data_IF_140842859177
#
_entry.id   IF_140842859177
#
_cell.length_a   1.000
_cell.length_b   1.000
_cell.length_c   1.000
_cell.angle_alpha   90.00
_cell.angle_beta   90.00
_cell.angle_gamma   90.00
#
_symmetry.space_group_name_H-M   'P 1'
#
loop_
_entity.id
_entity.type
_entity.pdbx_description
1 polymer ?
#
# COMPACT_ATOMS: atom_id res chain seq x y z
N UNK A 1 37.10 29.93 4.46
CA UNK A 1 36.52 29.11 5.28
C UNK A 1 35.32 28.92 4.53
N UNK A 2 34.93 27.69 4.08
CA UNK A 2 34.18 26.96 3.18
C UNK A 2 32.89 26.84 3.70
N UNK A 3 31.84 27.36 3.33
CA UNK A 3 30.58 27.12 3.41
C UNK A 3 30.13 26.00 3.16
N UNK A 4 28.92 25.51 3.77
CA UNK A 4 28.00 23.71 3.97
C UNK A 4 27.42 23.60 2.68
N UNK A 5 27.31 24.41 1.68
CA UNK A 5 27.14 24.37 0.66
C UNK A 5 27.01 23.61 -0.07
N UNK A 6 28.68 23.48 0.12
CA UNK A 6 29.91 22.40 -0.94
C UNK A 6 29.64 20.87 -0.63
N UNK A 7 28.83 20.29 0.55
CA UNK A 7 29.49 18.55 0.84
C UNK A 7 28.12 18.34 0.12
N UNK A 8 26.87 18.69 -0.46
CA UNK A 8 25.99 17.78 -1.08
C UNK A 8 26.05 17.17 -2.05
N UNK A 9 27.57 17.49 -2.78
CA UNK A 9 27.58 16.52 -4.08
C UNK A 9 28.19 14.81 -4.27
N UNK A 10 28.18 15.07 -2.89
CA UNK A 10 29.43 13.42 -2.64
C UNK A 10 28.44 11.94 -1.77
N UNK A 11 27.12 12.04 -1.93
CA UNK A 11 26.67 10.71 -1.64
C UNK A 11 25.75 10.22 -2.13
N UNK A 12 26.01 9.55 -3.66
CA UNK A 12 24.75 8.84 -4.14
C UNK A 12 24.01 7.47 -3.54
N UNK A 13 22.64 7.54 -3.34
CA UNK A 13 21.98 6.59 -2.58
C UNK A 13 22.43 6.37 -0.93
N UNK A 14 21.28 7.04 -0.65
CA UNK A 14 20.65 6.45 0.86
C UNK A 14 19.98 7.71 1.09
N UNK A 15 18.68 7.36 1.49
CA UNK A 15 17.52 8.40 2.39
C UNK A 15 16.85 9.68 1.69
N UNK A 16 16.08 9.20 0.53
CA UNK A 16 14.64 9.77 0.64
C UNK A 16 13.54 8.59 1.51
N UNK A 17 13.44 8.57 2.61
CA UNK A 17 12.09 8.06 3.43
C UNK A 17 12.01 9.76 3.88
N UNK A 18 10.43 9.85 3.64
CA UNK A 18 9.90 10.94 4.26
C UNK A 18 9.80 10.77 5.99
N UNK A 19 10.49 11.66 6.31
CA UNK A 19 9.79 11.48 8.07
C UNK A 19 8.74 12.35 8.24
N UNK A 20 7.11 11.79 8.55
CA UNK A 20 6.67 12.56 8.71
C UNK A 20 6.35 12.51 10.26
N UNK A 21 6.64 14.07 10.95
CA UNK A 21 6.11 14.41 12.59
C UNK A 21 7.61 14.75 13.34
N UNK A 22 7.83 16.24 12.67
CA UNK A 22 7.99 17.42 13.59
C UNK A 22 7.12 18.34 13.62
N UNK A 23 6.13 18.26 14.45
CA UNK A 23 5.85 19.11 15.00
C UNK A 23 6.85 20.07 16.01
N UNK A 24 7.06 20.82 15.69
CA UNK A 24 7.86 21.95 17.07
C UNK A 24 6.97 22.76 18.02
N UNK A 25 6.56 21.66 19.00
CA UNK A 25 5.71 22.51 20.30
C UNK A 25 4.74 21.71 21.02
N UNK A 26 5.33 22.31 22.27
CA UNK A 26 5.04 22.23 23.64
C UNK A 26 4.50 20.14 23.77
N UNK A 27 5.07 20.23 25.63
CA UNK A 27 4.36 19.42 25.81
C UNK A 27 4.80 18.02 26.29
N UNK A 28 5.92 17.53 27.34
CA UNK A 28 6.22 16.57 28.08
C UNK A 28 4.82 15.70 28.70
N UNK A 29 4.38 14.70 28.35
CA UNK A 29 2.90 14.30 29.71
C UNK A 29 2.52 13.33 29.45
N UNK A 30 3.05 12.28 30.30
CA UNK A 30 2.34 10.93 30.40
C UNK A 30 2.38 9.62 29.72
N UNK A 31 3.23 8.55 30.14
CA UNK A 31 3.22 6.97 30.17
C UNK A 31 2.50 6.67 29.19
N UNK A 32 2.74 6.11 27.84
CA UNK A 32 1.79 5.96 27.07
C UNK A 32 2.14 4.21 26.71
N UNK A 33 1.67 3.77 26.88
CA UNK A 33 1.73 1.91 26.86
C UNK A 33 2.52 2.00 25.27
N UNK A 34 3.88 1.24 24.47
CA UNK A 34 3.95 1.31 23.19
C UNK A 34 2.74 0.61 22.60
N UNK A 35 2.09 0.67 22.11
CA UNK A 35 0.81 1.06 20.91
C UNK A 35 1.86 0.48 20.35
N UNK A 36 1.55 -1.27 19.62
CA UNK A 36 1.76 -1.59 18.48
C UNK A 36 1.29 -0.60 17.49
N UNK A 37 1.68 0.30 16.91
CA UNK A 37 1.46 1.13 15.37
C UNK A 37 0.78 -0.31 14.44
N UNK A 38 0.30 -0.76 13.91
CA UNK A 38 0.14 -1.44 12.97
C UNK A 38 1.15 -0.65 12.03
N UNK A 39 1.67 -2.04 11.62
CA UNK A 39 2.53 -1.20 10.87
C UNK A 39 2.54 -0.61 9.34
N UNK A 40 1.01 -0.47 8.95
CA UNK A 40 0.57 0.06 8.18
C UNK A 40 -1.03 0.79 8.74
N UNK A 41 -1.32 1.87 8.76
CA UNK A 41 -2.60 2.32 8.40
C UNK A 41 -2.82 2.89 6.55
N UNK A 42 -2.36 1.71 5.95
CA UNK A 42 -2.77 1.85 4.21
C UNK A 42 -4.17 1.92 4.70
N UNK A 43 -4.60 3.36 4.34
CA UNK A 43 -6.00 3.64 4.28
C UNK A 43 -6.66 3.45 3.19
N UNK A 44 -6.81 1.86 3.28
CA UNK A 44 -7.71 1.54 1.86
C UNK A 44 -9.11 1.59 2.17
N UNK A 45 -9.23 1.90 1.09
CA UNK A 45 -11.05 2.25 1.08
C UNK A 45 -11.89 0.77 2.21
N UNK A 46 -12.67 1.94 2.85
CA UNK A 46 -13.68 1.96 3.81
C UNK A 46 -14.40 0.20 3.68
N UNK A 47 -14.16 -0.69 2.24
CA UNK A 47 -15.06 -1.63 1.59
C UNK A 47 -14.05 -2.85 1.16
N UNK A 48 -14.73 -3.79 1.70
CA UNK A 48 -14.19 -5.49 1.08
C UNK A 48 -13.20 -5.28 -0.28
N UNK A 49 -12.32 -5.55 -0.49
CA UNK A 49 -11.42 -5.74 -1.53
C UNK A 49 -11.85 -6.07 -2.91
N UNK A 50 -13.04 -7.04 -3.07
CA UNK A 50 -14.20 -7.44 -3.86
C UNK A 50 -14.87 -6.44 -4.00
N UNK A 51 -15.18 -5.13 -2.98
CA UNK A 51 -16.20 -4.27 -3.94
C UNK A 51 -15.62 -2.76 -4.79
N UNK A 52 -14.03 -2.59 -4.51
CA UNK A 52 -13.04 -1.64 -4.59
C UNK A 52 -13.78 -1.26 -6.49
N UNK A 53 -13.86 0.10 -6.52
CA UNK A 53 -13.91 0.46 -8.18
C UNK A 53 -12.51 0.81 -8.64
N UNK A 54 -12.21 1.21 -9.82
CA UNK A 54 -11.02 1.12 -10.34
C UNK A 54 -10.43 2.41 -9.56
N UNK A 55 -10.41 3.88 -8.70
CA UNK A 55 -9.76 4.43 -8.66
C UNK A 55 -9.02 3.82 -7.22
N UNK A 56 -9.98 3.32 -6.50
CA UNK A 56 -9.48 2.52 -5.37
C UNK A 56 -8.49 1.39 -5.58
N UNK A 57 -8.89 0.98 -6.57
CA UNK A 57 -7.58 -0.33 -6.96
C UNK A 57 -6.63 0.60 -7.13
N UNK A 58 -6.48 1.78 -7.88
CA UNK A 58 -5.53 2.22 -8.57
C UNK A 58 -4.12 2.99 -7.48
N UNK A 59 -5.41 3.62 -6.43
CA UNK A 59 -4.68 4.09 -4.67
C UNK A 59 -4.40 3.02 -4.16
N UNK A 60 -4.63 1.84 -3.99
CA UNK A 60 -4.22 0.67 -3.19
C UNK A 60 -2.72 0.60 -3.84
N UNK A 61 -2.91 0.41 -5.26
CA UNK A 61 -1.56 -0.26 -5.95
C UNK A 61 -0.41 0.77 -6.07
N UNK A 62 -0.69 2.18 -5.62
CA UNK A 62 0.29 3.63 -6.11
C UNK A 62 1.08 3.30 -4.38
N UNK A 63 0.16 3.46 -3.30
CA UNK A 63 0.21 3.19 -2.02
C UNK A 63 1.00 2.00 -1.67
N UNK A 64 0.97 0.54 -2.27
CA UNK A 64 1.81 -0.48 -2.56
C UNK A 64 2.94 -0.60 -2.86
N UNK A 65 2.79 -0.08 -4.21
CA UNK A 65 3.60 -0.73 -5.17
C UNK A 65 4.52 0.34 -5.87
N UNK A 66 3.98 1.90 -5.40
CA UNK A 66 5.15 3.06 -5.60
C UNK A 66 5.23 3.21 -7.39
N UNK A 67 4.06 2.87 -8.36
CA UNK A 67 4.44 2.65 -9.60
C UNK A 67 3.33 2.90 -10.59
N UNK A 68 3.56 4.21 -10.64
CA UNK A 68 2.76 5.33 -11.85
C UNK A 68 2.38 4.31 -13.21
N UNK A 69 3.56 3.55 -13.71
CA UNK A 69 3.43 2.87 -14.76
C UNK A 69 2.26 1.42 -14.64
N UNK A 70 2.32 1.08 -13.62
CA UNK A 70 1.12 -0.18 -13.64
C UNK A 70 -0.15 0.56 -12.84
N UNK A 71 -0.06 1.63 -12.26
CA UNK A 71 -1.09 2.31 -12.07
C UNK A 71 -1.85 2.70 -13.25
N UNK A 72 -1.19 3.27 -13.73
CA UNK A 72 -1.49 3.47 -15.37
C UNK A 72 -2.46 2.86 -16.04
N UNK A 73 -1.35 1.18 -16.21
CA UNK A 73 -1.90 0.14 -17.15
C UNK A 73 -3.33 -0.58 -16.49
N UNK A 74 -3.48 -0.38 -15.18
CA UNK A 74 -4.29 -1.06 -14.90
C UNK A 74 -5.47 -0.17 -14.77
N UNK A 75 -5.61 1.13 -14.37
CA UNK A 75 -6.64 1.92 -14.83
C UNK A 75 -7.29 2.19 -16.05
N UNK A 76 -5.80 1.95 -17.58
CA UNK A 76 -6.35 1.88 -18.84
C UNK A 76 -7.08 0.24 -19.15
N UNK A 77 -6.63 -0.11 -18.82
CA UNK A 77 -7.38 -1.85 -18.40
C UNK A 77 -8.96 -1.81 -17.80
N UNK A 78 -9.53 -1.12 -16.59
CA UNK A 78 -10.28 -0.75 -15.91
C UNK A 78 -10.88 -1.77 -14.86
N UNK A 79 -9.44 -2.37 -14.27
CA UNK A 79 -9.60 -3.45 -13.44
C UNK A 79 -10.03 -2.89 -12.02
N UNK A 80 -11.09 -3.42 -12.36
CA UNK A 80 -12.13 -3.45 -10.68
C UNK A 80 -11.48 -4.47 -9.45
N UNK A 81 -11.90 -3.99 -8.75
CA UNK A 81 -11.39 -4.99 -6.68
C UNK A 81 -11.80 -6.55 -7.63
N UNK A 82 -12.38 -6.96 -7.47
CA UNK A 82 -12.73 -8.57 -8.03
C UNK A 82 -11.92 -9.30 -9.13
N UNK A 83 -11.83 -7.94 -10.09
CA UNK A 83 -10.31 -8.28 -11.12
C UNK A 83 -9.40 -8.60 -10.87
N UNK A 84 -8.64 -7.61 -9.14
CA UNK A 84 -7.45 -7.51 -8.95
C UNK A 84 -7.51 -8.66 -8.16
N UNK A 85 -8.36 -9.18 -7.10
CA UNK A 85 -8.56 -10.18 -6.34
C UNK A 85 -8.22 -11.49 -7.69
N UNK A 86 -8.37 -11.58 -8.62
CA UNK A 86 -8.33 -13.02 -9.68
C UNK A 86 -7.13 -13.00 -10.48
N UNK A 87 -5.81 -11.68 -10.52
CA UNK A 87 -5.00 -11.60 -11.21
C UNK A 87 -4.14 -12.61 -10.96
N UNK A 88 -3.67 -13.15 -11.68
CA UNK A 88 -2.56 -14.17 -12.11
C UNK A 88 -1.52 -13.48 -12.98
N UNK A 89 -0.25 -14.68 -12.99
CA UNK A 89 1.11 -14.02 -13.42
C UNK A 89 0.50 -13.91 -15.16
N UNK A 90 -0.13 -14.54 -15.50
CA UNK A 90 -0.89 -14.87 -16.88
C UNK A 90 -1.51 -13.27 -17.41
N UNK A 91 -2.31 -12.71 -16.47
CA UNK A 91 -3.10 -11.85 -16.59
C UNK A 91 -2.29 -10.64 -16.34
N UNK A 92 -1.14 -10.64 -15.62
CA UNK A 92 -0.06 -9.74 -15.61
C UNK A 92 1.29 -9.79 -17.01
N UNK A 93 1.03 -10.82 -17.56
CA UNK A 93 1.78 -10.65 -19.12
C UNK A 93 1.30 -10.11 -19.66
N UNK A 94 -0.17 -10.52 -19.83
CA UNK A 94 -1.48 -10.12 -20.46
C UNK A 94 -1.07 -8.74 -20.79
N UNK A 95 -1.28 -8.15 -19.51
CA UNK A 95 -1.73 -6.33 -19.45
C UNK A 95 -0.66 -5.76 -20.11
N UNK A 96 1.05 -5.89 -20.13
CA UNK A 96 2.12 -5.70 -20.30
C UNK A 96 3.18 -5.40 -19.41
N UNK A 97 3.13 -5.96 -17.80
CA UNK A 97 4.12 -5.98 -17.02
C UNK A 97 5.08 -6.79 -17.00
N UNK A 98 6.35 -6.17 -18.44
CA UNK A 98 7.37 -7.06 -18.68
C UNK A 98 8.33 -7.73 -17.67
N UNK A 99 8.61 -6.96 -16.56
CA UNK A 99 9.90 -7.64 -15.51
C UNK A 99 9.00 -8.09 -14.36
N UNK A 100 9.52 -9.73 -14.97
CA UNK A 100 9.30 -11.06 -13.78
C UNK A 100 9.56 -10.69 -12.50
N UNK A 101 10.60 -9.64 -12.14
CA UNK A 101 10.67 -9.64 -10.45
C UNK A 101 9.84 -8.48 -10.25
N UNK A 102 9.29 -7.62 -11.11
CA UNK A 102 7.70 -7.08 -10.60
C UNK A 102 6.67 -7.70 -10.86
N UNK A 103 6.17 -8.36 -11.46
CA UNK A 103 4.85 -9.68 -11.44
C UNK A 103 5.46 -10.09 -10.46
N UNK A 104 6.43 -10.62 -10.07
CA UNK A 104 6.63 -11.48 -8.49
C UNK A 104 6.07 -11.07 -7.28
N UNK A 105 6.59 -9.40 -7.34
CA UNK A 105 6.20 -8.45 -6.19
C UNK A 105 4.77 -8.20 -6.09
N UNK A 106 4.18 -7.96 -7.39
CA UNK A 106 2.56 -7.36 -6.86
C UNK A 106 1.99 -8.81 -6.76
N UNK A 107 2.29 -9.74 -7.27
CA UNK A 107 1.60 -11.26 -6.73
C UNK A 107 1.69 -11.49 -5.63
N UNK A 108 2.86 -10.90 -4.36
CA UNK A 108 2.85 -11.12 -3.18
C UNK A 108 2.00 -9.98 -2.57
N UNK A 109 1.60 -8.90 -2.90
CA UNK A 109 1.11 -7.71 -2.47
C UNK A 109 -0.32 -8.27 -2.30
N UNK A 110 -0.53 -9.03 -4.07
CA UNK A 110 -2.40 -9.50 -4.01
C UNK A 110 -2.54 -10.84 -3.05
N UNK A 111 -2.00 -11.67 -3.04
CA UNK A 111 -1.66 -12.76 -1.53
C UNK A 111 -1.85 -12.04 -0.44
N UNK A 112 -1.01 -10.89 0.09
CA UNK A 112 -1.47 -10.37 1.39
C UNK A 112 -2.73 -9.75 1.31
N UNK A 113 -3.16 -9.07 0.14
CA UNK A 113 -4.63 -8.78 -0.35
C UNK A 113 -5.86 -9.84 0.04
N UNK A 114 -5.45 -10.86 -0.47
CA UNK A 114 -6.40 -11.86 -0.26
C UNK A 114 -6.45 -12.58 0.71
N UNK A 115 -6.18 -12.94 1.55
CA UNK A 115 -5.67 -13.10 2.92
C UNK A 115 -5.99 -12.54 4.06
N UNK A 116 -5.69 -11.02 3.78
CA UNK A 116 -6.58 -9.79 4.81
C UNK A 116 -8.14 -9.58 4.54
N UNK A 117 -8.50 -10.20 3.53
CA UNK A 117 -9.98 -9.97 3.20
C UNK A 117 -10.63 -11.40 3.27
N UNK A 118 -9.85 -12.88 3.19
CA UNK A 118 -10.54 -13.95 3.83
C UNK A 118 -10.44 -14.01 5.51
N UNK A 119 -8.99 -13.22 6.16
CA UNK A 119 -9.32 -13.22 7.57
C UNK A 119 -10.70 -12.00 7.94
N UNK A 120 -10.95 -11.11 7.55
CA UNK A 120 -12.22 -10.01 7.43
C UNK A 120 -13.57 -10.64 7.16
N UNK A 121 -13.20 -11.50 6.06
CA UNK A 121 -14.52 -12.48 6.00
C UNK A 121 -14.42 -13.19 6.97
N UNK A 122 -13.45 -14.64 7.78
CA UNK A 122 -14.12 -14.72 8.80
C UNK A 122 -13.71 -14.25 9.63
N UNK A 123 -13.58 -13.31 10.24
CA UNK A 123 -13.99 -12.07 11.24
C UNK A 123 -15.38 -12.29 11.53
N UNK A 124 -15.98 -11.80 10.22
CA UNK A 124 -17.33 -10.80 10.29
C UNK A 124 -18.19 -12.26 10.39
N UNK A 125 -17.93 -13.59 10.17
CA UNK A 125 -18.96 -14.52 10.56
C UNK A 125 -19.02 -15.11 11.69
N UNK A 126 -17.30 -14.93 12.19
CA UNK A 126 -16.88 -15.54 13.88
C UNK A 126 -17.89 -14.33 14.89
N UNK A 127 -17.58 -12.85 14.62
CA UNK A 127 -18.31 -12.28 15.11
C UNK A 127 -19.53 -11.65 15.59
N UNK A 128 -20.31 -12.53 15.07
CA UNK A 128 -21.98 -12.27 15.32
C UNK A 128 -22.08 -11.60 16.29
N UNK A 129 -22.24 -10.22 16.20
CA UNK A 129 -23.54 -9.30 17.02
C UNK A 129 -23.35 -8.12 16.42
N UNK A 130 -24.81 -8.06 15.96
CA UNK A 130 -25.95 -7.31 14.96
C UNK A 130 -26.07 -5.81 15.63
N UNK A 131 -25.44 -4.68 16.27
CA UNK A 131 -26.42 -4.20 17.32
C UNK A 131 -27.63 -3.48 16.21
N UNK A 132 -28.64 -3.32 17.17
CA UNK A 132 -29.88 -2.85 16.13
C UNK A 132 -29.96 -1.71 15.26
#
# INVERSE_FOLDING_TARGET
PLSLASLCTLIPHFWCYPVPGWNLGTGWGSEGTPQLTPLFPVQVSEGPPAQWSVPEVCAWLDARCGDGDLVQLVAEHGVSGRALLRMTEGTLRRMGVAPRSRRRELLRELLGLRLQQELEELLSIAGGEHPP
#
